data_IF_547220144514
#
_entry.id   IF_547220144514
#
_cell.length_a   1.000
_cell.length_b   1.000
_cell.length_c   1.000
_cell.angle_alpha   90.00
_cell.angle_beta   90.00
_cell.angle_gamma   90.00
#
_symmetry.space_group_name_H-M   'P 1'
#
loop_
_entity.id
_entity.type
_entity.pdbx_description
1 polymer ?
#
# COMPACT_ATOMS: atom_id res chain seq x y z
N UNK A 1 3.93 -18.84 -6.75
CA UNK A 1 3.58 -17.92 -5.40
C UNK A 1 4.12 -16.61 -5.24
N UNK A 2 2.37 -15.56 -4.36
CA UNK A 2 3.16 -14.22 -4.24
C UNK A 2 4.04 -14.33 -2.72
N UNK A 3 4.99 -13.75 -3.07
CA UNK A 3 5.81 -12.87 -1.94
C UNK A 3 5.06 -12.29 -1.11
N UNK A 4 5.47 -12.54 0.41
CA UNK A 4 5.54 -12.00 1.39
C UNK A 4 5.92 -10.14 1.21
N UNK A 5 5.56 -9.27 1.62
CA UNK A 5 5.54 -8.14 1.51
C UNK A 5 5.21 -7.10 2.48
N UNK A 6 6.23 -6.72 3.24
CA UNK A 6 5.91 -5.37 4.14
C UNK A 6 5.96 -4.35 3.85
N UNK A 7 4.42 -3.86 4.31
CA UNK A 7 3.43 -2.61 4.25
C UNK A 7 3.58 -1.75 5.60
N UNK A 8 4.14 -0.74 5.08
CA UNK A 8 4.12 0.46 6.38
C UNK A 8 3.09 1.47 5.86
N UNK A 9 2.26 2.24 6.80
CA UNK A 9 1.24 3.22 6.60
C UNK A 9 1.64 4.13 6.97
N UNK A 10 1.34 5.26 6.22
CA UNK A 10 1.51 6.88 6.81
C UNK A 10 0.43 7.08 7.71
N UNK A 11 0.86 8.21 8.56
CA UNK A 11 -0.12 8.57 9.46
C UNK A 11 -1.59 9.17 8.83
N UNK A 12 -1.71 9.63 7.33
CA UNK A 12 -2.80 9.65 6.82
C UNK A 12 -3.56 8.69 7.09
N UNK A 13 -2.94 7.45 7.00
CA UNK A 13 -4.26 6.23 7.11
C UNK A 13 -4.47 5.95 8.17
N UNK A 14 -4.06 6.20 9.18
CA UNK A 14 -4.16 5.79 10.80
C UNK A 14 -5.92 5.57 11.02
N UNK A 15 -6.68 5.86 10.71
CA UNK A 15 -8.46 6.31 10.72
C UNK A 15 -8.76 5.22 10.35
N UNK A 16 -8.17 4.73 8.97
CA UNK A 16 -8.66 3.38 9.01
C UNK A 16 -7.72 2.29 9.36
N UNK A 17 -6.59 2.26 9.46
CA UNK A 17 -5.21 1.25 10.02
C UNK A 17 -5.20 1.11 11.51
N UNK A 18 -5.65 2.12 11.76
CA UNK A 18 -5.68 2.18 13.59
C UNK A 18 -4.23 2.04 14.30
N UNK A 19 -3.90 1.54 15.21
CA UNK A 19 -2.31 1.28 15.67
C UNK A 19 -1.80 0.41 14.58
N UNK A 20 -2.18 0.30 13.84
CA UNK A 20 -1.28 -0.97 12.73
C UNK A 20 -0.51 0.28 11.87
N UNK A 21 0.92 0.27 12.25
CA UNK A 21 2.06 1.35 11.42
C UNK A 21 2.46 0.35 10.52
N UNK A 22 2.67 -1.33 10.62
CA UNK A 22 3.71 -2.04 9.83
C UNK A 22 2.67 -3.37 9.97
N UNK A 23 2.58 -4.21 8.48
CA UNK A 23 1.79 -5.40 9.29
C UNK A 23 2.46 -6.02 7.28
N UNK A 24 2.45 -6.90 7.19
CA UNK A 24 3.01 -8.34 6.13
C UNK A 24 1.84 -8.97 5.58
N UNK A 25 2.10 -8.96 4.62
CA UNK A 25 1.17 -9.21 3.52
C UNK A 25 1.57 -10.17 2.69
N UNK A 26 0.84 -10.93 2.04
CA UNK A 26 1.40 -11.64 0.82
C UNK A 26 0.63 -11.49 -0.51
N UNK A 27 1.69 -10.50 -1.43
CA UNK A 27 0.64 -10.18 -2.85
C UNK A 27 2.04 -9.87 -3.54
N UNK A 28 2.07 -9.95 -5.11
CA UNK A 28 2.73 -10.26 -5.65
C UNK A 28 2.87 -8.82 -6.68
N UNK A 29 1.95 -8.09 -6.72
CA UNK A 29 1.53 -6.97 -7.60
C UNK A 29 0.91 -5.49 -6.25
N UNK A 30 0.78 -4.50 -6.69
CA UNK A 30 0.27 -3.29 -6.02
C UNK A 30 -0.73 -3.28 -5.85
N UNK A 31 -1.92 -3.87 -6.98
CA UNK A 31 -3.41 -4.38 -6.90
C UNK A 31 -3.57 -5.30 -6.35
N UNK A 32 -2.83 -6.28 -6.32
CA UNK A 32 -3.69 -7.30 -5.26
C UNK A 32 -3.31 -6.91 -3.89
N UNK A 33 -1.94 -6.02 -3.70
CA UNK A 33 -1.71 -5.61 -1.92
C UNK A 33 -2.73 -5.03 -1.48
N UNK A 34 -3.39 -3.98 -2.66
CA UNK A 34 -4.42 -2.82 -2.52
C UNK A 34 -5.36 -3.41 -1.89
N UNK A 35 -6.04 -4.95 -2.86
CA UNK A 35 -7.46 -5.76 -2.25
C UNK A 35 -7.05 -6.68 -1.06
N UNK A 36 -6.38 -6.49 -0.97
CA UNK A 36 -6.07 -8.02 0.77
C UNK A 36 -5.97 -6.60 1.51
N UNK A 37 -5.15 -5.46 1.58
CA UNK A 37 -5.79 -4.22 2.76
C UNK A 37 -7.06 -3.69 2.53
N UNK A 38 -7.74 -3.76 1.58
CA UNK A 38 -9.06 -3.34 1.40
C UNK A 38 -9.95 -4.86 2.45
N UNK A 39 -9.54 -5.74 2.42
CA UNK A 39 -10.31 -6.71 3.26
C UNK A 39 -10.40 -6.86 4.42
N UNK A 40 -8.53 -6.52 5.11
CA UNK A 40 -8.34 -6.06 6.52
C UNK A 40 -8.76 -4.99 7.20
N UNK A 41 -9.03 -3.97 6.23
CA UNK A 41 -9.15 -2.61 6.48
C UNK A 41 -10.32 -1.78 5.49
N UNK A 42 -11.34 -2.48 5.82
CA UNK A 42 -12.53 -1.77 4.50
C UNK A 42 -12.64 -0.25 4.27
N UNK A 43 -12.42 -0.02 3.53
CA UNK A 43 -12.38 1.46 3.08
C UNK A 43 -11.18 1.99 2.21
N UNK A 44 -10.06 1.16 2.70
CA UNK A 44 -8.86 2.22 2.31
C UNK A 44 -8.24 1.09 0.97
N UNK A 45 -9.11 0.68 0.44
CA UNK A 45 -8.68 0.08 -1.22
C UNK A 45 -8.74 1.41 -2.06
N UNK A 46 -10.10 2.29 -1.88
CA UNK A 46 -10.53 3.66 -1.99
C UNK A 46 -9.91 4.65 -2.06
N UNK A 47 -9.25 4.71 -0.69
CA UNK A 47 -8.18 5.50 -0.06
C UNK A 47 -6.99 5.59 -0.93
N UNK A 48 -6.67 4.31 -1.17
CA UNK A 48 -5.07 4.02 -1.71
C UNK A 48 -5.18 4.20 -3.26
N UNK A 49 -6.50 4.27 -3.94
CA UNK A 49 -6.18 4.44 -5.29
C UNK A 49 -6.83 5.79 -5.98
N UNK A 50 -7.01 6.64 -5.03
CA UNK A 50 -7.13 8.10 -4.90
C UNK A 50 -5.88 9.35 -5.12
N UNK A 51 -4.96 9.08 -5.68
CA UNK A 51 -3.76 9.95 -5.82
C UNK A 51 -2.56 9.48 -5.12
N UNK A 52 -2.66 7.98 -4.86
CA UNK A 52 -1.67 7.85 -3.37
C UNK A 52 -0.42 7.20 -4.54
N UNK A 53 0.86 7.41 -4.24
CA UNK A 53 1.80 7.34 -4.41
C UNK A 53 2.52 5.93 -3.30
N UNK A 54 3.37 4.88 -4.41
CA UNK A 54 3.59 3.74 -3.42
C UNK A 54 5.14 4.17 -4.05
N UNK A 55 5.64 3.77 -2.75
CA UNK A 55 7.61 3.29 -2.83
C UNK A 55 7.23 1.97 -2.00
N UNK A 56 8.36 1.41 -3.34
CA UNK A 56 8.49 -0.13 -3.37
C UNK A 56 10.17 -0.39 -2.97
N UNK A 57 10.52 -0.44 -1.97
CA UNK A 57 12.20 -0.90 -1.71
C UNK A 57 12.92 0.73 -1.46
N UNK A 58 11.74 1.75 -1.45
CA UNK A 58 12.33 3.49 -1.52
C UNK A 58 12.45 3.73 -2.94
N UNK A 59 11.58 3.20 -3.95
CA UNK A 59 11.63 3.66 -5.06
C UNK A 59 10.00 4.44 -5.53
N UNK A 60 9.84 5.31 -5.82
CA UNK A 60 8.34 5.65 -5.71
C UNK A 60 7.91 5.76 -7.48
N UNK A 61 6.63 5.00 -7.35
CA UNK A 61 5.94 5.07 -8.30
C UNK A 61 4.76 5.79 -7.88
N UNK A 62 4.54 6.74 -9.06
CA UNK A 62 2.88 7.81 -8.87
C UNK A 62 2.10 6.46 -9.08
N UNK A 63 1.93 6.05 -10.36
CA UNK A 63 0.78 5.45 -10.92
C UNK A 63 0.85 3.23 -11.21
N UNK A 64 1.26 3.23 -9.73
CA UNK A 64 1.47 1.68 -9.65
C UNK A 64 0.81 0.67 -9.95
N UNK A 65 -0.43 0.76 -10.29
CA UNK A 65 -1.23 -0.43 -10.18
C UNK A 65 -1.17 -1.26 -10.33
N UNK A 66 -0.31 -1.48 -11.46
CA UNK A 66 -0.34 -2.91 -12.00
C UNK A 66 1.04 -3.02 -11.55
N UNK A 67 2.54 -2.13 -11.11
CA UNK A 67 3.66 -2.54 -10.91
C UNK A 67 3.90 -4.15 -9.55
N UNK A 68 4.60 -5.45 -10.35
CA UNK A 68 5.16 -5.90 -9.79
C UNK A 68 5.81 -5.92 -8.39
N UNK A 69 5.74 -6.30 -7.24
CA UNK A 69 6.41 -6.21 -6.38
C UNK A 69 7.15 -7.43 -5.71
N UNK A 70 8.52 -6.88 -5.79
CA UNK A 70 9.39 -8.47 -5.38
C UNK A 70 9.09 -9.06 -3.82
N UNK A 71 9.46 -10.27 -3.79
CA UNK A 71 9.39 -11.25 -2.88
C UNK A 71 10.34 -10.03 -1.53
N UNK A 72 9.34 -10.20 -0.63
CA UNK A 72 10.20 -9.47 1.20
C UNK A 72 10.67 -8.02 0.84
N UNK A 73 10.01 -7.19 -0.49
CA UNK A 73 9.66 -5.89 -0.54
C UNK A 73 9.24 -5.14 0.53
N UNK A 74 9.65 -4.13 0.86
CA UNK A 74 9.05 -3.07 2.08
C UNK A 74 8.09 -2.21 0.98
N UNK A 75 6.99 -1.67 1.29
CA UNK A 75 6.06 -1.06 0.48
C UNK A 75 5.75 0.11 1.45
N UNK A 76 5.50 1.18 1.04
CA UNK A 76 5.01 2.77 1.91
C UNK A 76 4.26 3.23 1.04
N UNK A 77 2.71 3.31 1.17
CA UNK A 77 1.82 3.76 0.56
C UNK A 77 2.06 5.59 1.27
N UNK A 78 2.05 6.44 0.17
CA UNK A 78 2.43 7.83 0.24
C UNK A 78 1.24 8.57 0.15
N UNK A 79 0.59 9.19 0.71
CA UNK A 79 -0.65 9.85 0.55
C UNK A 79 0.03 11.08 -0.22
N UNK A 80 -1.00 11.71 -1.39
CA UNK A 80 -0.28 12.92 -2.17
C UNK A 80 -1.48 13.72 -1.83
N UNK A 81 -0.75 15.05 -1.37
CA UNK A 81 -1.71 15.90 -0.86
C UNK A 81 -2.10 16.75 -2.29
N UNK A 82 -1.93 15.99 -3.01
CA UNK A 82 -2.32 16.63 -4.67
C UNK A 82 -3.99 17.50 -4.36
N UNK A 83 -3.69 19.05 -4.80
CA UNK A 83 -5.08 19.30 -5.48
C UNK A 83 -5.41 20.17 -3.83
N UNK A 84 -4.09 19.79 -2.82
CA UNK A 84 -4.14 20.70 -1.40
C UNK A 84 -3.24 20.96 -1.42
#
# INVERSE_FOLDING_TARGET
>A
MAGTVTVKFSSSLRDLTGDDDEIQVEASTVRRLIKALDERYPGIGDRLSEGTSVAINGEIFPDALYEDIPDGAEVHFLATLAGG
#
